data_IF_036843149802
#
_entry.id   IF_036843149802
#
_cell.length_a   1.000
_cell.length_b   1.000
_cell.length_c   1.000
_cell.angle_alpha   90.00
_cell.angle_beta   90.00
_cell.angle_gamma   90.00
#
_symmetry.space_group_name_H-M   'P 1'
#
loop_
_entity.id
_entity.type
_entity.pdbx_description
1 polymer ?
#
# COMPACT_ATOMS: atom_id res chain seq x y z
N UNK A 1 17.30 -0.23 59.75
CA UNK A 1 18.51 -0.99 59.45
C UNK A 1 18.66 -0.98 58.17
N UNK A 2 20.04 -0.34 57.63
CA UNK A 2 20.72 -0.51 56.44
C UNK A 2 20.91 -1.22 55.81
N UNK A 3 21.03 -1.96 54.75
CA UNK A 3 22.00 -3.17 53.71
C UNK A 3 21.78 -2.68 52.57
N UNK A 4 23.29 -1.92 52.35
CA UNK A 4 24.10 -1.48 51.23
C UNK A 4 24.55 -3.08 50.14
N UNK A 5 23.88 -3.32 49.24
CA UNK A 5 24.84 -3.91 48.32
C UNK A 5 25.55 -3.30 47.20
N UNK A 6 26.96 -3.36 47.50
CA UNK A 6 27.96 -2.68 46.28
C UNK A 6 27.62 -3.97 45.53
N UNK A 7 27.99 -3.34 44.05
CA UNK A 7 27.85 -4.37 42.87
C UNK A 7 29.44 -4.25 42.37
N UNK A 8 30.15 -5.09 42.05
CA UNK A 8 31.89 -4.85 42.03
C UNK A 8 31.37 -4.92 39.98
N UNK A 9 32.12 -3.99 39.56
CA UNK A 9 32.25 -3.92 38.08
C UNK A 9 33.29 -4.81 38.05
N UNK A 10 33.20 -6.18 36.82
CA UNK A 10 34.93 -6.78 35.96
C UNK A 10 35.16 -6.20 34.79
N UNK A 11 35.96 -5.49 34.70
CA UNK A 11 36.58 -5.22 33.33
C UNK A 11 37.50 -6.38 32.47
N UNK A 12 37.09 -6.86 31.41
CA UNK A 12 37.92 -7.64 31.10
C UNK A 12 38.41 -7.15 29.86
N UNK A 13 39.64 -6.83 29.83
CA UNK A 13 40.37 -6.12 28.13
C UNK A 13 40.73 -7.57 27.85
N UNK A 14 40.71 -7.59 26.65
CA UNK A 14 41.00 -8.28 25.08
C UNK A 14 41.66 -8.13 24.38
N UNK A 15 42.85 -8.38 24.38
CA UNK A 15 44.47 -8.13 23.52
C UNK A 15 43.68 -8.55 21.92
N UNK A 16 44.50 -6.77 21.21
CA UNK A 16 44.57 -7.71 19.81
C UNK A 16 45.61 -8.23 19.36
N UNK A 17 45.58 -9.39 18.78
CA UNK A 17 46.57 -9.84 18.17
C UNK A 17 46.68 -9.43 16.13
N UNK A 18 47.21 -8.86 16.13
CA UNK A 18 47.44 -8.80 14.48
C UNK A 18 48.24 -9.63 13.95
N UNK A 19 47.53 -10.66 12.76
CA UNK A 19 49.09 -11.22 11.93
C UNK A 19 48.35 -10.42 10.47
N UNK A 20 49.21 -9.83 9.89
CA UNK A 20 49.54 -9.86 8.38
C UNK A 20 50.25 -10.65 7.75
N UNK A 21 49.26 -11.20 6.94
CA UNK A 21 49.67 -12.21 5.62
C UNK A 21 49.49 -11.86 4.54
N UNK A 22 50.67 -11.09 3.77
CA UNK A 22 50.72 -10.90 2.45
C UNK A 22 50.84 -11.95 1.49
N UNK A 23 49.27 -11.94 0.40
CA UNK A 23 49.55 -13.06 -0.89
C UNK A 23 49.58 -12.71 -1.95
N UNK A 24 50.88 -12.71 -2.57
CA UNK A 24 51.14 -12.70 -3.85
C UNK A 24 49.88 -12.64 -4.86
N UNK A 25 50.06 -12.48 -5.85
CA UNK A 25 49.08 -12.66 -7.03
C UNK A 25 49.58 -13.23 -7.98
N UNK A 26 49.62 -14.75 -8.23
CA UNK A 26 50.27 -15.11 -9.45
C UNK A 26 49.65 -14.20 -11.46
N UNK A 27 50.14 -13.97 -11.99
CA UNK A 27 50.17 -13.64 -12.94
C UNK A 27 50.02 -14.63 -14.18
N UNK A 28 49.06 -14.51 -14.49
CA UNK A 28 48.31 -15.82 -15.96
C UNK A 28 47.95 -14.82 -17.06
N UNK A 29 48.62 -14.07 -17.81
CA UNK A 29 48.62 -13.93 -18.99
C UNK A 29 47.89 -14.86 -19.93
N UNK A 30 46.54 -15.20 -20.84
CA UNK A 30 46.25 -16.05 -21.60
C UNK A 30 46.19 -15.35 -22.62
N UNK A 31 46.86 -15.92 -24.02
CA UNK A 31 46.76 -15.89 -25.32
C UNK A 31 45.47 -16.01 -25.95
N UNK A 32 45.35 -15.06 -26.83
CA UNK A 32 43.88 -14.84 -27.73
C UNK A 32 44.37 -15.77 -28.71
N UNK A 33 43.05 -16.57 -28.83
CA UNK A 33 43.10 -17.76 -30.28
C UNK A 33 41.95 -16.87 -30.68
N UNK A 34 41.82 -16.33 -31.90
CA UNK A 34 40.88 -16.13 -32.74
C UNK A 34 40.09 -17.49 -33.50
N UNK A 35 38.96 -17.37 -32.88
CA UNK A 35 38.16 -18.20 -33.89
C UNK A 35 37.05 -17.31 -34.53
N UNK A 36 36.94 -17.80 -35.89
CA UNK A 36 35.71 -17.62 -36.57
C UNK A 36 34.72 -17.61 -36.11
N UNK A 37 33.75 -17.27 -35.78
CA UNK A 37 32.38 -17.39 -36.11
C UNK A 37 31.24 -17.67 -36.98
N UNK A 38 30.48 -18.74 -37.10
CA UNK A 38 29.56 -18.54 -38.65
C UNK A 38 28.39 -17.59 -38.03
N UNK A 39 28.32 -16.81 -39.46
CA UNK A 39 26.80 -15.62 -39.36
C UNK A 39 25.63 -16.56 -39.10
N UNK A 40 24.85 -16.37 -38.09
CA UNK A 40 23.89 -17.13 -37.32
C UNK A 40 22.73 -16.16 -36.94
N UNK A 41 21.95 -15.07 -37.40
CA UNK A 41 20.62 -14.84 -36.77
C UNK A 41 20.78 -14.10 -35.06
N UNK A 42 20.87 -12.87 -35.61
CA UNK A 42 20.40 -12.32 -34.22
C UNK A 42 18.73 -12.50 -33.75
N UNK A 43 18.66 -12.80 -32.45
CA UNK A 43 16.96 -12.78 -32.14
C UNK A 43 17.07 -11.44 -31.60
N UNK A 44 16.27 -11.05 -31.97
CA UNK A 44 15.76 -8.99 -31.97
C UNK A 44 15.26 -8.62 -30.47
N UNK A 45 15.80 -9.45 -28.96
CA UNK A 45 15.60 -8.96 -27.90
C UNK A 45 15.58 -7.96 -27.52
N UNK A 46 14.53 -6.88 -27.47
CA UNK A 46 14.10 -5.60 -26.62
C UNK A 46 14.60 -5.62 -25.66
N UNK A 47 16.34 -4.46 -25.41
CA UNK A 47 16.54 -4.54 -24.05
C UNK A 47 15.69 -4.44 -23.05
N UNK A 48 16.13 -4.90 -21.56
CA UNK A 48 15.64 -4.08 -20.65
C UNK A 48 15.85 -3.02 -20.31
N UNK A 49 15.27 -1.96 -19.55
CA UNK A 49 14.92 -0.87 -19.58
C UNK A 49 16.35 -0.74 -18.18
N UNK A 50 16.67 0.33 -18.14
CA UNK A 50 18.13 0.43 -17.43
C UNK A 50 18.04 0.41 -15.36
N UNK A 51 16.52 0.22 -15.25
CA UNK A 51 16.33 -0.02 -13.75
C UNK A 51 15.68 -1.81 -13.93
N UNK A 52 15.88 -2.51 -14.64
CA UNK A 52 16.05 -4.03 -14.65
C UNK A 52 14.22 -4.17 -14.63
N UNK A 53 13.17 -3.33 -15.06
CA UNK A 53 12.22 -3.44 -15.36
C UNK A 53 11.82 -3.95 -16.63
N UNK A 54 11.40 -5.55 -17.14
CA UNK A 54 10.78 -5.79 -18.47
C UNK A 54 10.19 -5.53 -19.09
N UNK A 55 10.36 -4.97 -20.31
CA UNK A 55 9.45 -4.16 -21.33
C UNK A 55 8.58 -5.04 -21.42
N UNK A 56 7.23 -3.83 -20.92
CA UNK A 56 5.80 -4.65 -21.21
C UNK A 56 5.29 -4.04 -22.67
N UNK A 57 5.22 -5.25 -23.42
CA UNK A 57 4.74 -5.29 -25.03
C UNK A 57 3.20 -4.85 -25.25
N UNK A 58 2.49 -4.01 -25.22
CA UNK A 58 1.41 -3.90 -25.48
C UNK A 58 0.15 -3.28 -24.30
N UNK A 59 -0.96 -2.66 -24.60
CA UNK A 59 -1.91 -2.14 -24.12
C UNK A 59 -1.99 -3.14 -22.54
N UNK A 60 -2.06 -2.60 -21.40
CA UNK A 60 -2.04 -3.09 -20.23
C UNK A 60 -3.69 -3.55 -20.55
N UNK A 61 -4.67 -4.75 -20.18
CA UNK A 61 -6.07 -4.93 -19.83
C UNK A 61 -6.53 -5.07 -18.78
N UNK A 62 -5.90 -5.35 -17.67
CA UNK A 62 -5.71 -5.01 -16.26
C UNK A 62 -6.97 -4.38 -15.29
N UNK A 63 -6.88 -2.89 -16.24
CA UNK A 63 -8.18 -1.84 -15.40
C UNK A 63 -9.60 -2.59 -15.63
N UNK A 64 -10.15 -2.61 -14.63
CA UNK A 64 -11.75 -2.98 -14.64
C UNK A 64 -12.37 -1.84 -14.59
N UNK A 65 -13.77 -1.93 -14.03
CA UNK A 65 -14.93 -0.58 -13.69
C UNK A 65 -14.81 0.46 -12.83
N UNK A 66 -15.41 1.16 -12.78
CA UNK A 66 -15.10 2.60 -11.82
C UNK A 66 -16.50 1.30 -11.17
N UNK A 67 -16.18 1.64 -9.49
CA UNK A 67 -17.16 1.05 -8.46
C UNK A 67 -17.39 2.30 -7.90
N UNK A 68 -18.83 2.87 -7.61
CA UNK A 68 -19.33 4.11 -6.87
C UNK A 68 -19.55 3.28 -5.48
N UNK A 69 -19.01 3.94 -4.67
CA UNK A 69 -19.53 3.41 -3.33
C UNK A 69 -19.67 4.46 -2.01
N UNK A 70 -20.95 4.69 -1.39
CA UNK A 70 -21.45 5.31 -0.20
C UNK A 70 -21.10 4.89 0.94
N UNK A 71 -20.91 3.27 1.04
CA UNK A 71 -21.10 2.36 2.00
C UNK A 71 -20.63 0.93 2.03
N UNK A 72 -19.97 0.56 3.35
CA UNK A 72 -19.89 -1.11 2.96
C UNK A 72 -20.38 -1.70 1.86
N UNK A 73 -21.68 -1.60 2.48
CA UNK A 73 -23.01 -2.74 1.31
C UNK A 73 -22.61 -2.54 -0.15
N UNK A 74 -21.68 -1.13 -0.94
CA UNK A 74 -21.93 -1.36 -1.82
C UNK A 74 -20.77 -1.71 -2.37
N UNK A 75 -19.93 -2.07 -1.85
CA UNK A 75 -18.35 -2.76 -1.88
C UNK A 75 -18.80 -4.16 -2.80
N UNK A 76 -19.49 -4.12 -3.48
CA UNK A 76 -19.63 -5.63 -4.28
C UNK A 76 -19.01 -6.03 -5.66
N UNK A 77 -17.73 -6.99 -5.26
CA UNK A 77 -16.95 -7.27 -6.34
C UNK A 77 -17.52 -8.52 -7.00
N UNK A 78 -17.34 -8.71 -8.01
CA UNK A 78 -17.89 -9.78 -8.97
C UNK A 78 -16.28 -10.77 -9.11
N UNK A 79 -16.67 -12.41 -9.39
CA UNK A 79 -15.21 -12.99 -9.49
C UNK A 79 -14.88 -12.30 -10.77
N UNK A 80 -13.49 -12.39 -10.12
CA UNK A 80 -12.13 -11.86 -11.25
C UNK A 80 -12.17 -10.29 -10.99
N UNK A 81 -12.59 -9.72 -10.08
CA UNK A 81 -12.57 -8.11 -9.22
C UNK A 81 -11.70 -7.79 -8.64
N UNK A 82 -10.45 -7.66 -8.41
CA UNK A 82 -9.83 -7.00 -6.92
C UNK A 82 -9.76 -5.12 -6.87
N UNK A 83 -9.66 -5.11 -5.67
CA UNK A 83 -9.17 -3.60 -5.24
C UNK A 83 -7.99 -3.79 -4.62
N UNK A 84 -6.95 -3.22 -5.16
CA UNK A 84 -5.54 -2.97 -4.78
C UNK A 84 -5.76 -1.87 -3.32
N UNK A 85 -5.21 -1.67 -2.32
CA UNK A 85 -5.36 -1.23 -1.34
C UNK A 85 -3.81 -1.53 -0.35
N UNK A 86 -3.26 -0.18 -0.07
CA UNK A 86 -1.92 0.17 0.50
C UNK A 86 -2.24 1.28 1.43
N UNK A 87 -1.44 0.73 2.76
CA UNK A 87 -1.70 1.42 3.68
C UNK A 87 -0.07 1.51 4.44
N UNK A 88 -0.29 2.57 5.43
CA UNK A 88 1.00 3.64 6.07
C UNK A 88 1.75 5.00 5.83
N UNK A 89 1.68 4.55 4.45
CA UNK A 89 2.06 6.06 3.70
C UNK A 89 1.55 7.46 4.03
N UNK A 90 2.03 8.16 2.88
CA UNK A 90 2.98 8.13 2.08
C UNK A 90 4.35 8.07 2.39
N UNK A 91 5.19 7.42 1.76
CA UNK A 91 6.60 7.53 2.03
C UNK A 91 7.49 7.54 0.70
N UNK A 92 8.36 8.96 0.61
CA UNK A 92 9.20 8.97 -0.34
C UNK A 92 10.54 8.25 -0.97
N UNK A 93 10.38 7.88 -2.00
CA UNK A 93 11.11 6.65 -2.91
C UNK A 93 10.35 4.87 -2.54
N UNK A 94 9.30 5.19 -1.68
CA UNK A 94 8.05 3.81 -2.25
C UNK A 94 6.92 4.01 -2.84
N UNK A 95 6.17 5.03 -2.23
CA UNK A 95 4.87 5.31 -2.65
C UNK A 95 4.62 6.19 -4.01
N UNK A 96 5.92 6.95 -4.29
CA UNK A 96 6.00 7.43 -5.81
C UNK A 96 6.38 6.36 -6.62
N UNK A 97 6.99 5.01 -6.47
CA UNK A 97 7.48 3.93 -6.91
C UNK A 97 6.17 3.38 -7.06
N UNK A 98 5.16 2.83 -6.34
CA UNK A 98 4.06 2.32 -6.26
C UNK A 98 3.08 3.21 -7.64
N UNK A 99 3.07 4.51 -7.20
CA UNK A 99 2.45 5.22 -8.11
C UNK A 99 2.58 4.75 -9.67
N UNK A 100 3.92 4.96 -9.75
CA UNK A 100 4.52 4.76 -11.57
C UNK A 100 4.01 3.20 -11.71
N UNK A 101 4.21 2.36 -10.69
CA UNK A 101 3.75 1.20 -11.27
C UNK A 101 2.43 0.82 -11.82
N UNK A 102 1.33 1.65 -10.85
CA UNK A 102 -0.42 1.53 -10.99
C UNK A 102 -0.66 2.04 -11.98
N UNK A 103 0.07 3.35 -12.58
CA UNK A 103 0.11 3.74 -13.62
C UNK A 103 0.81 3.33 -15.29
N UNK A 104 1.44 2.56 -15.03
CA UNK A 104 2.23 1.69 -15.62
C UNK A 104 1.29 0.50 -16.34
N UNK A 105 0.69 0.15 -15.37
CA UNK A 105 -0.61 -1.03 -15.87
C UNK A 105 -2.08 0.00 -15.92
N UNK A 106 -2.06 1.40 -16.09
CA UNK A 106 -3.27 1.79 -16.19
C UNK A 106 -4.23 1.27 -14.95
N UNK A 107 -3.80 1.30 -14.18
CA UNK A 107 -4.57 1.06 -13.02
C UNK A 107 -4.61 1.77 -11.45
N UNK A 108 -5.91 1.82 -10.83
CA UNK A 108 -5.53 3.01 -9.73
C UNK A 108 -5.76 1.97 -8.34
N UNK A 109 -5.24 2.73 -6.77
CA UNK A 109 -5.25 1.62 -5.81
C UNK A 109 -6.09 2.42 -4.78
N UNK A 110 -6.58 1.96 -3.55
CA UNK A 110 -7.04 2.80 -2.68
C UNK A 110 -5.92 2.86 -1.76
N UNK A 111 -5.03 4.21 -0.84
CA UNK A 111 -4.41 3.94 -0.27
C UNK A 111 -4.92 4.82 1.52
N UNK A 112 -4.95 3.89 2.29
CA UNK A 112 -5.35 4.51 3.83
C UNK A 112 -4.17 4.90 4.24
N UNK A 113 -3.97 6.65 4.19
CA UNK A 113 -3.10 6.94 4.57
C UNK A 113 -2.92 7.36 6.44
N UNK A 114 -1.98 7.13 6.51
CA UNK A 114 -1.52 7.32 8.63
C UNK A 114 -1.18 9.15 8.07
N UNK A 115 -2.11 9.76 9.43
CA UNK A 115 -1.85 11.37 9.38
C UNK A 115 -0.92 12.11 9.42
N UNK A 116 0.20 11.42 10.25
CA UNK A 116 1.11 11.95 10.69
C UNK A 116 2.27 11.81 9.06
N UNK A 117 2.31 10.96 8.46
CA UNK A 117 2.99 10.81 7.04
C UNK A 117 2.22 11.49 6.19
N UNK A 118 1.21 11.84 5.93
CA UNK A 118 0.35 12.92 4.91
C UNK A 118 0.95 13.99 5.01
N UNK A 119 1.00 14.48 6.94
CA UNK A 119 1.66 15.74 7.52
C UNK A 119 3.22 15.98 6.99
N UNK A 120 3.98 14.96 7.02
CA UNK A 120 5.44 14.88 6.54
C UNK A 120 5.76 15.09 5.25
N UNK A 121 5.05 14.46 4.48
CA UNK A 121 5.05 14.04 2.56
C UNK A 121 3.77 14.61 1.76
N UNK A 122 2.95 16.11 1.98
CA UNK A 122 1.83 16.65 1.88
C UNK A 122 2.27 16.63 -0.17
N UNK A 123 3.31 17.12 -0.47
CA UNK A 123 2.71 16.89 -1.72
C UNK A 123 3.19 15.57 -2.47
N UNK A 124 3.75 14.29 -2.02
CA UNK A 124 3.22 13.10 -2.50
C UNK A 124 1.86 12.80 -1.92
N UNK A 125 1.24 13.18 -0.56
CA UNK A 125 0.09 12.49 -0.39
C UNK A 125 -0.81 13.39 -1.67
N UNK A 126 -0.63 14.66 -2.00
CA UNK A 126 -1.65 15.63 -2.89
C UNK A 126 -1.43 15.20 -4.35
N UNK A 127 -0.44 14.22 -4.38
CA UNK A 127 -0.01 13.79 -5.72
C UNK A 127 -1.09 12.21 -5.98
N UNK A 128 -0.86 11.10 -5.30
CA UNK A 128 -1.51 10.42 -4.98
C UNK A 128 -3.49 10.78 -5.23
N UNK A 129 -3.51 11.70 -4.16
CA UNK A 129 -5.23 12.20 -4.77
C UNK A 129 -5.27 12.49 -6.69
N UNK A 130 -4.51 13.13 -7.18
CA UNK A 130 -4.42 14.02 -8.17
C UNK A 130 -4.06 12.95 -9.50
N UNK A 131 -3.95 11.50 -9.16
CA UNK A 131 -3.92 10.61 -10.01
C UNK A 131 -5.00 10.00 -10.26
N UNK A 132 -5.99 10.24 -9.37
CA UNK A 132 -7.28 9.35 -9.21
C UNK A 132 -7.38 8.43 -8.51
N UNK A 133 -6.62 7.88 -7.16
CA UNK A 133 -6.46 6.92 -6.73
C UNK A 133 -7.56 7.68 -5.70
N UNK A 134 -8.10 6.23 -4.59
CA UNK A 134 -9.01 6.89 -3.56
C UNK A 134 -8.35 6.92 -2.25
N UNK A 135 -9.05 7.78 -1.37
CA UNK A 135 -8.16 8.37 -0.34
C UNK A 135 -8.96 8.10 0.91
N UNK A 136 -8.37 7.29 2.19
CA UNK A 136 -8.66 6.78 3.24
C UNK A 136 -8.11 7.62 3.71
N UNK A 137 -8.08 6.97 5.32
CA UNK A 137 -7.53 7.62 6.80
C UNK A 137 -6.77 6.18 7.34
N UNK A 138 -5.71 6.18 7.70
CA UNK A 138 -5.69 5.19 8.92
C UNK A 138 -5.03 5.32 10.18
N UNK A 139 -5.85 5.99 10.56
CA UNK A 139 -5.60 7.08 12.13
C UNK A 139 -4.25 8.04 11.68
N UNK A 140 -4.42 9.00 12.60
CA UNK A 140 -2.88 9.85 13.14
C UNK A 140 -2.11 9.22 13.07
N UNK A 141 -1.18 8.62 13.88
CA UNK A 141 0.02 7.83 14.25
C UNK A 141 -0.46 6.25 14.21
N UNK A 142 -1.07 5.90 13.64
CA UNK A 142 -1.15 4.43 13.33
C UNK A 142 -1.28 3.43 15.00
N UNK A 143 -1.97 4.01 15.53
CA UNK A 143 -2.56 3.38 17.18
C UNK A 143 -3.26 2.57 16.94
N UNK A 144 -3.36 1.22 17.75
CA UNK A 144 -4.58 0.38 17.73
C UNK A 144 -5.32 1.01 18.83
N UNK A 145 -6.60 0.81 18.04
CA UNK A 145 -7.62 1.70 18.44
C UNK A 145 -8.03 1.32 19.47
N UNK A 146 -8.26 -0.38 19.61
CA UNK A 146 -8.79 -0.89 20.71
C UNK A 146 -8.14 -0.89 21.83
N UNK A 147 -6.89 -0.68 21.86
CA UNK A 147 -6.43 -0.35 23.44
C UNK A 147 -6.76 1.00 23.82
N UNK A 148 -6.99 2.22 23.34
CA UNK A 148 -7.38 3.59 23.99
C UNK A 148 -8.62 3.58 24.15
N UNK A 149 -9.22 4.50 24.97
CA UNK A 149 -10.63 4.84 25.38
C UNK A 149 -11.33 5.46 24.07
N UNK A 150 -12.82 5.09 24.21
CA UNK A 150 -13.52 5.19 23.17
C UNK A 150 -12.76 7.13 22.78
N UNK A 151 -13.12 8.00 23.29
CA UNK A 151 -12.97 9.10 22.92
C UNK A 151 -11.07 9.64 22.30
N UNK A 152 -10.46 9.25 23.09
CA UNK A 152 -8.98 8.79 23.07
C UNK A 152 -8.73 8.19 21.00
N UNK A 153 -9.64 7.06 21.30
CA UNK A 153 -9.78 6.72 19.89
C UNK A 153 -10.47 7.18 18.92
N UNK A 154 -11.48 8.00 18.83
CA UNK A 154 -12.18 9.18 18.22
C UNK A 154 -11.37 10.14 17.58
N UNK A 155 -10.54 10.60 18.47
CA UNK A 155 -9.62 12.02 18.50
C UNK A 155 -8.52 11.30 17.42
N UNK A 156 -7.76 10.58 17.30
CA UNK A 156 -7.14 9.64 16.34
C UNK A 156 -7.63 9.33 15.46
N UNK A 157 -8.70 9.22 14.93
CA UNK A 157 -9.62 8.81 13.81
C UNK A 157 -9.98 10.47 13.46
N UNK A 158 -10.14 11.10 13.85
CA UNK A 158 -10.52 12.88 13.43
C UNK A 158 -9.42 13.41 13.29
N UNK A 159 -8.14 13.00 13.87
CA UNK A 159 -6.47 14.26 13.53
C UNK A 159 -6.35 13.43 12.41
N UNK A 160 -6.60 12.39 12.11
CA UNK A 160 -5.92 11.30 10.66
C UNK A 160 -6.32 12.11 9.60
N UNK A 161 -8.29 11.96 9.69
CA UNK A 161 -8.82 12.47 8.53
C UNK A 161 -8.23 13.68 8.11
N UNK A 162 -8.33 14.79 9.21
CA UNK A 162 -8.09 16.13 8.99
C UNK A 162 -6.53 16.11 8.34
N UNK A 163 -6.20 15.26 8.91
CA UNK A 163 -4.38 15.45 8.02
C UNK A 163 -4.18 15.16 6.92
N UNK A 164 -4.78 14.09 6.72
CA UNK A 164 -4.92 13.51 5.05
C UNK A 164 -6.02 14.70 3.92
N UNK A 165 -7.12 15.01 4.52
CA UNK A 165 -7.70 15.80 4.09
C UNK A 165 -7.10 16.92 3.82
N UNK A 166 -6.25 17.47 4.44
CA UNK A 166 -5.59 18.90 4.23
C UNK A 166 -4.21 18.80 3.45
N UNK A 167 -3.65 17.59 3.77
CA UNK A 167 -2.33 16.95 2.85
C UNK A 167 -2.73 17.38 1.05
N UNK A 168 -3.94 16.08 0.84
CA UNK A 168 -4.16 15.82 -0.82
C UNK A 168 -5.01 16.71 -0.83
N UNK A 169 -5.61 17.45 -0.07
CA UNK A 169 -7.04 18.86 -0.71
C UNK A 169 -7.89 18.23 -1.51
N UNK A 170 -8.62 17.17 -0.56
CA UNK A 170 -9.21 16.30 -1.06
C UNK A 170 -10.43 15.32 0.22
N UNK A 171 -11.52 15.07 0.58
CA UNK A 171 -12.16 14.59 1.22
C UNK A 171 -11.63 13.27 2.04
N UNK A 172 -11.29 12.98 2.65
CA UNK A 172 -11.29 11.75 3.12
C UNK A 172 -12.49 10.95 2.89
N UNK A 173 -12.68 9.66 2.16
CA UNK A 173 -14.50 9.01 1.99
C UNK A 173 -13.89 7.01 2.66
N UNK A 174 -12.88 7.25 3.19
CA UNK A 174 -12.24 5.35 3.59
C UNK A 174 -11.41 5.46 4.68
N UNK A 175 -12.12 4.21 5.49
CA UNK A 175 -11.15 4.51 6.73
C UNK A 175 -10.56 2.69 6.88
N UNK A 176 -9.36 2.30 7.26
CA UNK A 176 -9.16 1.27 7.58
C UNK A 176 -8.60 0.96 9.09
N UNK A 177 -8.98 0.05 10.09
CA UNK A 177 -8.17 -0.01 11.58
C UNK A 177 -7.20 -0.11 11.30
N UNK A 178 -6.20 0.69 12.16
CA UNK A 178 -4.63 -0.17 12.45
C UNK A 178 -4.64 -1.68 12.74
N UNK A 179 -3.91 -2.44 12.82
CA UNK A 179 -4.14 -3.79 12.79
C UNK A 179 -4.84 -4.21 12.08
N UNK A 180 -5.77 -4.04 11.70
CA UNK A 180 -7.53 -4.07 11.43
C UNK A 180 -8.55 -5.03 13.17
N UNK A 181 -7.77 -4.11 13.74
CA UNK A 181 -8.02 -4.11 15.23
C UNK A 181 -9.30 -3.17 14.94
N UNK A 182 -10.50 -3.61 15.90
CA UNK A 182 -11.54 -2.79 15.47
C UNK A 182 -13.16 -3.32 16.69
N UNK A 183 -13.78 -2.42 17.15
CA UNK A 183 -14.97 -2.95 17.92
C UNK A 183 -15.75 -2.20 17.08
N UNK A 184 -17.13 -2.65 17.10
CA UNK A 184 -18.57 -2.77 16.59
C UNK A 184 -18.49 -1.13 17.02
N UNK A 185 -18.54 -0.34 18.31
CA UNK A 185 -18.69 0.89 18.14
C UNK A 185 -17.72 1.65 18.26
N UNK A 186 -16.78 1.85 17.89
CA UNK A 186 -15.56 2.29 16.78
C UNK A 186 -16.51 2.28 15.29
N UNK A 187 -16.03 1.01 14.76
CA UNK A 187 -16.98 1.09 13.71
C UNK A 187 -17.87 1.89 13.37
N UNK A 188 -19.47 1.37 14.20
CA UNK A 188 -20.57 2.43 14.51
C UNK A 188 -20.33 4.12 14.06
N UNK A 189 -19.14 4.19 15.00
CA UNK A 189 -18.84 6.21 15.04
C UNK A 189 -18.83 6.30 14.17
N UNK A 190 -17.45 5.70 13.24
CA UNK A 190 -17.10 5.73 11.90
C UNK A 190 -17.92 6.28 10.96
N UNK A 191 -18.09 4.49 11.07
CA UNK A 191 -20.18 5.18 9.73
C UNK A 191 -20.67 6.25 10.18
N UNK A 192 -20.99 6.68 10.92
CA UNK A 192 -22.02 8.07 11.27
C UNK A 192 -20.95 8.97 11.12
N UNK A 193 -19.44 8.91 10.76
CA UNK A 193 -18.94 9.81 10.16
C UNK A 193 -18.89 10.50 8.53
N UNK A 194 -19.28 9.12 8.48
CA UNK A 194 -19.90 9.05 6.24
C UNK A 194 -18.67 8.06 6.23
N UNK A 195 -17.89 8.09 6.31
CA UNK A 195 -16.51 6.82 5.55
C UNK A 195 -16.76 5.43 5.98
N UNK A 196 -16.52 5.25 4.72
CA UNK A 196 -16.36 3.24 4.66
C UNK A 196 -15.24 2.37 5.02
N UNK A 197 -15.51 2.19 5.84
CA UNK A 197 -14.59 0.95 6.47
C UNK A 197 -14.40 0.27 5.80
N UNK A 198 -13.20 0.21 5.61
CA UNK A 198 -12.56 -1.20 4.22
C UNK A 198 -11.81 -2.03 4.63
N UNK A 199 -12.84 -3.25 5.18
CA UNK A 199 -12.23 -4.65 5.33
C UNK A 199 -10.89 -5.55 3.93
N UNK A 200 -10.32 -6.06 4.66
CA UNK A 200 -9.47 -7.09 3.91
C UNK A 200 -9.70 -8.51 4.00
N UNK A 201 -9.54 -8.54 2.43
CA UNK A 201 -9.98 -10.41 1.83
C UNK A 201 -9.04 -10.63 1.66
N UNK A 202 -7.53 -10.28 1.27
CA UNK A 202 -6.86 -11.37 0.82
C UNK A 202 -5.41 -9.85 1.67
N UNK A 203 -4.69 -10.69 2.42
CA UNK A 203 -4.05 -10.03 3.38
C UNK A 203 -2.66 -10.53 3.09
N UNK A 204 -1.56 -9.53 2.52
CA UNK A 204 -0.93 -10.25 1.26
C UNK A 204 0.69 -10.67 1.91
N UNK A 205 0.76 -10.18 3.46
CA UNK A 205 1.74 -10.43 4.56
C UNK A 205 3.13 -9.80 3.79
N UNK A 206 3.12 -8.35 3.11
CA UNK A 206 4.41 -7.89 2.76
C UNK A 206 4.97 -7.27 3.92
N UNK A 207 4.35 -7.09 5.06
CA UNK A 207 5.12 -6.44 6.09
C UNK A 207 5.91 -7.28 6.99
N UNK A 208 5.77 -8.58 7.03
CA UNK A 208 6.74 -10.03 7.53
C UNK A 208 8.02 -9.92 6.53
N UNK A 209 9.00 -10.44 6.97
CA UNK A 209 10.03 -10.88 6.52
C UNK A 209 10.26 -11.99 5.40
N UNK A 210 9.56 -11.94 4.31
CA UNK A 210 9.66 -12.62 3.18
C UNK A 210 10.08 -11.84 1.96
N UNK A 211 9.97 -12.58 1.01
CA UNK A 211 10.66 -12.24 -0.24
C UNK A 211 9.56 -11.89 -0.90
N UNK A 212 9.79 -11.03 -2.12
CA UNK A 212 8.91 -10.17 -3.22
C UNK A 212 8.27 -11.34 -3.54
N UNK A 213 8.81 -12.79 -4.01
CA UNK A 213 8.22 -13.69 -5.02
C UNK A 213 7.69 -14.59 -4.29
N UNK A 214 8.16 -15.10 -2.73
CA UNK A 214 6.33 -15.49 -1.94
C UNK A 214 5.72 -15.15 -1.54
N UNK A 215 5.75 -13.55 -1.63
CA UNK A 215 4.58 -12.54 -1.12
C UNK A 215 3.56 -12.84 -2.13
N UNK A 216 4.08 -12.69 -3.47
CA UNK A 216 3.13 -12.56 -4.65
C UNK A 216 2.50 -13.85 -4.94
N UNK A 217 3.23 -15.44 -4.54
CA UNK A 217 2.98 -16.55 -4.83
C UNK A 217 1.49 -16.65 -3.26
N UNK A 218 1.96 -16.56 -2.40
CA UNK A 218 1.22 -16.35 -1.33
C UNK A 218 -0.41 -15.34 -1.45
N UNK A 219 -0.07 -13.70 -2.20
CA UNK A 219 -1.27 -13.48 -2.89
C UNK A 219 -2.21 -14.04 -3.39
N UNK A 220 -1.32 -14.64 -4.35
CA UNK A 220 -2.13 -15.33 -5.50
C UNK A 220 -3.02 -16.76 -5.06
N UNK A 221 -1.98 -17.12 -4.27
CA UNK A 221 -2.95 -18.40 -3.47
C UNK A 221 -4.24 -18.34 -3.22
N UNK A 222 -4.20 -16.79 -2.36
CA UNK A 222 -5.06 -16.49 -0.85
C UNK A 222 -6.64 -16.01 -2.44
N UNK A 223 -6.25 -15.34 -3.41
CA UNK A 223 -7.04 -15.35 -4.37
C UNK A 223 -7.82 -16.08 -4.96
N UNK A 224 -7.29 -17.67 -5.34
CA UNK A 224 -7.21 -18.11 -5.92
C UNK A 224 -8.46 -19.06 -5.28
N UNK A 225 -8.63 -19.00 -3.88
CA UNK A 225 -9.28 -19.54 -3.24
C UNK A 225 -11.13 -18.90 -3.07
N UNK A 226 -10.48 -17.35 -3.50
CA UNK A 226 -11.89 -16.04 -2.88
C UNK A 226 -12.54 -16.01 -4.78
N UNK A 227 -11.93 -15.63 -5.81
CA UNK A 227 -11.83 -15.12 -7.19
C UNK A 227 -11.84 -13.59 -6.82
N UNK A 228 -11.89 -13.17 -5.97
CA UNK A 228 -12.10 -12.07 -5.69
C UNK A 228 -11.46 -11.30 -4.52
N UNK A 229 -11.55 -10.21 -4.51
CA UNK A 229 -11.26 -9.25 -2.88
C UNK A 229 -10.45 -8.37 -2.83
N UNK A 230 -10.82 -7.36 -1.63
CA UNK A 230 -9.61 -6.18 -1.78
C UNK A 230 -8.40 -6.62 -0.57
N UNK A 231 -7.11 -6.87 -1.55
CA UNK A 231 -5.71 -7.06 -1.70
C UNK A 231 -5.34 -6.45 -0.83
N UNK A 232 -4.70 -6.64 0.90
CA UNK A 232 -3.81 -5.82 1.38
C UNK A 232 -2.42 -5.29 1.02
N UNK A 233 -2.32 -4.69 1.20
CA UNK A 233 -0.60 -4.13 0.93
C UNK A 233 0.28 -2.80 1.51
N UNK A 234 1.23 -2.80 2.05
CA UNK A 234 2.06 -1.55 2.28
C UNK A 234 3.02 -0.80 1.35
N UNK A 235 2.48 0.51 1.03
CA UNK A 235 3.18 1.29 0.15
C UNK A 235 4.35 1.87 0.64
N UNK A 236 4.69 1.54 2.13
CA UNK A 236 6.41 1.81 2.90
C UNK A 236 7.18 0.97 3.08
N UNK A 237 6.92 -0.45 2.15
CA UNK A 237 7.65 -1.47 2.05
C UNK A 237 8.48 -1.77 0.58
N UNK A 238 10.01 -1.81 0.80
CA UNK A 238 10.49 -2.09 -0.39
C UNK A 238 10.22 -3.63 -1.11
N UNK A 239 9.96 -4.22 -0.40
CA UNK A 239 9.46 -5.35 -0.81
C UNK A 239 8.13 -5.31 -1.74
N UNK A 240 7.12 -4.63 -1.24
CA UNK A 240 6.01 -4.34 -2.19
C UNK A 240 6.55 -3.63 -3.65
N UNK A 241 6.90 -2.50 -3.43
CA UNK A 241 7.45 -1.92 -4.63
C UNK A 241 8.01 -3.27 -5.35
N UNK A 242 8.74 -3.79 -5.09
CA UNK A 242 9.46 -4.71 -5.88
C UNK A 242 9.01 -6.16 -6.44
N UNK A 243 8.18 -6.58 -6.00
CA UNK A 243 6.76 -7.40 -5.87
C UNK A 243 5.49 -7.41 -7.16
N UNK A 244 5.19 -5.77 -6.82
CA UNK A 244 4.07 -5.03 -7.59
C UNK A 244 4.12 -5.41 -8.67
N UNK A 245 4.86 -5.29 -9.80
CA UNK A 245 4.90 -5.80 -11.27
C UNK A 245 4.60 -7.04 -11.42
N UNK A 246 4.79 -7.89 -10.66
CA UNK A 246 5.19 -9.29 -10.41
C UNK A 246 3.65 -9.66 -10.38
N UNK A 247 3.04 -8.77 -8.95
CA UNK A 247 1.82 -9.48 -9.12
C UNK A 247 0.65 -9.19 -9.98
N UNK A 248 0.98 -7.60 -10.47
CA UNK A 248 -0.04 -7.07 -11.52
C UNK A 248 -0.41 -7.96 -12.48
N UNK A 249 0.88 -8.53 -13.26
CA UNK A 249 1.39 -9.35 -14.48
C UNK A 249 0.60 -10.38 -14.33
N UNK A 250 0.64 -11.41 -13.16
CA UNK A 250 -0.15 -12.35 -12.64
C UNK A 250 -1.21 -12.02 -12.82
N UNK A 251 -2.18 -11.13 -12.31
CA UNK A 251 -3.74 -10.76 -12.13
C UNK A 251 -4.05 -10.38 -13.38
N UNK A 252 -3.34 -9.81 -14.40
CA UNK A 252 -3.68 -9.28 -15.72
C UNK A 252 -3.73 -10.61 -16.84
N UNK A 253 -2.84 -11.43 -16.61
CA UNK A 253 -2.63 -13.35 -17.08
C UNK A 253 -4.08 -13.82 -16.65
N UNK A 254 -4.07 -13.81 -15.87
CA UNK A 254 -4.91 -15.36 -15.12
C UNK A 254 -6.62 -14.44 -15.12
N UNK A 255 -6.86 -13.18 -15.77
CA UNK A 255 -8.04 -12.33 -16.62
C UNK A 255 -8.43 -11.82 -15.14
N UNK A 256 -8.07 -11.31 -14.08
CA UNK A 256 -8.38 -10.29 -13.19
C UNK A 256 -8.28 -9.15 -13.52
N UNK A 257 -9.43 -8.13 -13.21
CA UNK A 257 -9.56 -6.87 -13.27
C UNK A 257 -9.37 -6.18 -12.00
N UNK A 258 -8.79 -4.99 -11.89
CA UNK A 258 -8.88 -4.05 -10.96
C UNK A 258 -9.17 -2.79 -11.04
N UNK A 259 -10.25 -2.92 -9.94
CA UNK A 259 -11.64 -2.04 -10.02
C UNK A 259 -10.93 -0.47 -9.37
N UNK A 260 -11.46 0.29 -10.02
CA UNK A 260 -11.09 2.01 -9.50
C UNK A 260 -12.66 2.34 -8.18
N UNK A 261 -11.78 2.67 -7.33
CA UNK A 261 -13.05 2.95 -6.42
C UNK A 261 -13.15 4.85 -6.43
N UNK A 262 -14.53 4.42 -6.30
CA UNK A 262 -14.68 6.62 -6.09
C UNK A 262 -15.94 6.23 -5.04
N UNK A 263 -15.88 7.63 -4.16
CA UNK A 263 -16.29 7.94 -3.02
C UNK A 263 -18.20 8.83 -3.78
N UNK A 264 -19.19 8.41 -3.21
CA UNK A 264 -20.59 8.61 -3.67
C UNK A 264 -20.87 9.70 -2.86
N UNK A 265 -20.94 10.74 -2.38
CA UNK A 265 -21.97 11.06 -1.29
C UNK A 265 -23.36 10.83 -1.69
N UNK A 266 -23.97 10.47 -0.12
CA UNK A 266 -25.10 10.14 -0.50
C UNK A 266 -25.82 11.62 -0.35
N UNK A 267 -26.76 11.01 -0.96
CA UNK A 267 -27.87 12.02 -1.69
C UNK A 267 -28.86 12.50 -0.57
N UNK A 268 -29.21 13.68 -0.28
CA UNK A 268 -30.05 13.69 0.94
C UNK A 268 -30.92 13.29 0.74
N UNK A 269 -31.91 12.77 0.97
CA UNK A 269 -33.30 12.66 1.20
C UNK A 269 -34.13 13.71 0.08
N UNK A 270 -34.59 13.51 -0.70
CA UNK A 270 -35.20 14.95 -1.73
C UNK A 270 -36.40 15.70 -0.50
N UNK A 271 -37.11 14.86 -0.08
CA UNK A 271 -38.57 14.99 1.08
C UNK A 271 -37.80 16.25 2.16
N UNK A 272 -36.94 16.74 2.27
CA UNK A 272 -36.82 17.78 3.60
C UNK A 272 -36.22 18.90 2.72
N UNK A 273 -36.81 18.92 1.42
CA UNK A 273 -36.68 20.55 1.02
C UNK A 273 -38.24 21.10 0.77
N UNK A 274 -39.20 20.25 0.93
CA UNK A 274 -40.52 20.23 0.24
C UNK A 274 -41.83 20.95 1.70
N UNK A 275 -40.54 20.48 2.61
CA UNK A 275 -41.38 21.06 4.19
C UNK A 275 -41.15 22.84 4.50
N UNK A 276 -40.08 23.12 4.03
CA UNK A 276 -39.55 24.80 4.22
C UNK A 276 -40.32 25.97 3.33
N UNK A 277 -41.36 25.44 2.55
CA UNK A 277 -42.08 26.25 1.58
C UNK A 277 -43.48 26.23 2.48
N UNK A 278 -43.72 25.39 2.85
CA UNK A 278 -45.14 25.43 3.61
C UNK A 278 -45.62 26.04 5.03
N UNK A 279 -44.14 26.76 5.34
CA UNK A 279 -44.66 27.74 6.86
C UNK A 279 -44.83 28.71 6.38
N UNK A 280 -44.34 29.11 5.36
CA UNK A 280 -44.19 30.76 5.03
C UNK A 280 -45.39 31.71 4.18
N UNK A 281 -46.77 31.01 3.75
CA UNK A 281 -48.69 31.24 3.78
C UNK A 281 -49.49 30.69 5.10
N UNK A 282 -49.55 31.59 6.38
CA UNK A 282 -50.20 32.03 6.95
C UNK A 282 -49.87 32.78 8.02
#
# INVERSE_FOLDING_TARGET
MHRFFVLSCIVLAAALSACSTTRERPDTSIKTASVIAPEGRTPSGKAANDDGTPPFAGPHHLSGRTLEVSSLADLKLIDKEVILSFDDGPIPGRTDKVLAILNQFGVKGAFMMVGEMAEMHPALARKVAMEGNAIGSHTYDHANLTSLGFDAAMDEVVKGELAVTKATGTDVSFFRFPYLAESHRLRAAIAMRGLVVMDVDIDSKDYFSATPVSVTELTMNLLHKRDRGIILMHDIHKRTVTMLPTLLSKLETEGYKVVTLKFKKPQAPSNLVASADLVMTR
#
